data_IF_239061541777
#
_entry.id   IF_239061541777
#
_cell.length_a   1.000
_cell.length_b   1.000
_cell.length_c   1.000
_cell.angle_alpha   90.00
_cell.angle_beta   90.00
_cell.angle_gamma   90.00
#
_symmetry.space_group_name_H-M   'P 1'
#
loop_
_entity.id
_entity.type
_entity.pdbx_description
1 polymer ?
#
# COMPACT_ATOMS: atom_id res chain seq x y z
N UNK A 1 -1.81 -5.63 -22.17
CA UNK A 1 -1.64 -7.20 -21.42
C UNK A 1 -0.93 -6.82 -20.26
N UNK A 2 -1.53 -7.49 -19.54
CA UNK A 2 -0.38 -7.26 -17.87
C UNK A 2 0.17 -8.54 -18.00
N UNK A 3 1.54 -8.50 -18.06
CA UNK A 3 2.41 -9.21 -17.99
C UNK A 3 2.90 -9.84 -16.32
N UNK A 4 2.89 -11.13 -15.65
CA UNK A 4 2.61 -11.30 -14.19
C UNK A 4 2.64 -12.85 -14.05
N UNK A 5 3.97 -13.10 -13.72
CA UNK A 5 3.84 -14.51 -13.43
C UNK A 5 3.21 -15.03 -12.49
N UNK A 6 2.11 -16.07 -12.79
CA UNK A 6 1.42 -17.08 -11.90
C UNK A 6 2.41 -17.87 -11.15
N UNK A 7 2.13 -17.55 -9.97
CA UNK A 7 3.01 -18.24 -8.46
C UNK A 7 1.18 -19.42 -7.32
N UNK A 8 1.81 -20.38 -6.88
CA UNK A 8 1.19 -20.84 -5.61
C UNK A 8 0.57 -19.81 -4.70
N UNK A 9 2.21 -19.07 -4.38
CA UNK A 9 1.37 -18.04 -3.33
C UNK A 9 2.51 -17.00 -3.61
N UNK A 10 1.59 -15.68 -3.38
CA UNK A 10 2.25 -14.34 -3.64
C UNK A 10 2.66 -13.92 -2.20
N UNK A 11 3.85 -12.95 -1.95
CA UNK A 11 4.36 -12.15 -0.98
C UNK A 11 4.24 -10.59 -1.31
N UNK A 12 4.58 -9.75 -0.19
CA UNK A 12 4.93 -8.36 0.02
C UNK A 12 5.20 -7.89 -1.87
N UNK A 13 6.50 -8.65 -1.71
CA UNK A 13 7.07 -7.99 -3.09
C UNK A 13 6.37 -7.65 -4.41
N UNK A 14 5.73 -9.26 -4.24
CA UNK A 14 4.98 -9.22 -5.59
C UNK A 14 3.86 -8.65 -5.54
N UNK A 15 2.98 -7.62 -4.47
CA UNK A 15 2.18 -6.89 -4.70
C UNK A 15 2.64 -5.88 -4.76
N UNK A 16 3.91 -5.78 -4.66
CA UNK A 16 4.62 -3.89 -4.78
C UNK A 16 4.97 -3.97 -6.43
N UNK A 17 5.32 -4.88 -6.73
CA UNK A 17 5.84 -5.14 -8.49
C UNK A 17 4.38 -5.30 -9.51
N UNK A 18 3.28 -5.63 -9.02
CA UNK A 18 2.52 -5.75 -9.18
C UNK A 18 1.34 -4.25 -9.69
N UNK A 19 1.57 -3.66 -8.42
CA UNK A 19 0.90 -1.94 -8.47
C UNK A 19 1.99 -1.86 -9.70
N UNK A 20 3.53 -1.34 -9.34
CA UNK A 20 3.98 -0.83 -10.67
C UNK A 20 3.45 -0.90 -11.79
N UNK A 21 3.42 -2.38 -12.42
CA UNK A 21 3.51 -3.19 -13.35
C UNK A 21 1.93 -2.39 -13.85
N UNK A 22 0.81 -2.62 -12.66
CA UNK A 22 -0.56 -1.89 -13.37
C UNK A 22 -0.31 -0.45 -14.47
N UNK A 23 0.41 0.54 -12.86
CA UNK A 23 0.41 1.90 -13.71
C UNK A 23 1.40 1.99 -14.64
N UNK A 24 2.60 1.60 -14.97
CA UNK A 24 2.95 1.49 -15.60
C UNK A 24 2.47 1.38 -17.12
N UNK A 25 3.37 1.82 -18.66
CA UNK A 25 2.97 1.83 -19.85
C UNK A 25 3.36 0.87 -20.08
N UNK A 26 1.54 0.15 -20.81
CA UNK A 26 1.51 -1.01 -20.82
C UNK A 26 0.09 -2.15 -20.22
N UNK A 27 0.41 -1.51 -18.79
CA UNK A 27 -0.18 -1.96 -17.70
C UNK A 27 -2.31 -1.77 -17.60
N UNK A 28 -2.44 -1.16 -17.05
CA UNK A 28 -3.84 -0.33 -17.13
C UNK A 28 -3.63 1.00 -16.69
N UNK A 29 -4.55 1.57 -17.76
CA UNK A 29 -5.05 3.14 -18.35
C UNK A 29 -5.67 3.65 -17.71
N UNK A 30 -6.63 2.76 -16.51
CA UNK A 30 -7.33 3.41 -15.53
C UNK A 30 -6.22 4.15 -14.43
N UNK A 31 -5.59 2.36 -14.01
CA UNK A 31 -4.61 2.91 -12.94
C UNK A 31 -3.47 3.62 -12.96
N UNK A 32 -3.14 3.66 -13.90
CA UNK A 32 -1.92 5.01 -14.59
C UNK A 32 -2.32 6.48 -14.73
N UNK A 33 -3.69 6.80 -14.93
CA UNK A 33 -4.03 7.97 -14.48
C UNK A 33 -4.76 8.09 -13.33
N UNK A 34 -4.38 7.76 -12.45
CA UNK A 34 -4.80 8.01 -10.75
C UNK A 34 -3.91 9.12 -10.44
N UNK A 35 -4.08 9.93 -9.84
CA UNK A 35 -3.24 10.63 -9.31
C UNK A 35 -3.49 10.70 -7.35
N UNK A 36 -2.39 11.45 -6.73
CA UNK A 36 -3.09 11.46 -5.04
C UNK A 36 -4.46 12.15 -4.87
N UNK A 37 -4.83 13.10 -5.62
CA UNK A 37 -6.26 13.85 -5.01
C UNK A 37 -7.25 12.96 -5.83
N UNK A 38 -7.16 12.15 -6.60
CA UNK A 38 -8.31 10.66 -7.12
C UNK A 38 -8.52 10.06 -6.72
N UNK A 39 -7.16 9.36 -5.81
CA UNK A 39 -7.95 8.45 -5.02
C UNK A 39 -7.62 8.31 -3.44
N UNK A 40 -7.46 9.77 -3.19
CA UNK A 40 -7.15 10.02 -1.49
C UNK A 40 -8.46 9.13 -0.66
N UNK A 41 -9.87 9.69 -1.35
CA UNK A 41 -11.06 9.37 -0.84
C UNK A 41 -11.17 8.27 -0.58
N UNK A 42 -10.65 7.16 -1.89
CA UNK A 42 -11.18 5.76 -1.61
C UNK A 42 -9.81 5.11 -0.48
N UNK A 43 -8.42 6.00 -0.57
CA UNK A 43 -8.07 5.64 0.72
C UNK A 43 -8.73 5.82 2.31
N UNK A 44 -9.71 6.99 2.75
CA UNK A 44 -10.35 6.86 3.54
C UNK A 44 -11.34 6.02 3.42
N UNK A 45 -11.76 5.70 2.82
CA UNK A 45 -13.38 4.54 2.57
C UNK A 45 -12.80 3.52 3.05
N UNK A 46 -11.47 2.89 2.47
CA UNK A 46 -10.96 1.58 2.62
C UNK A 46 -10.52 1.78 4.23
N UNK A 47 -10.16 2.59 5.00
CA UNK A 47 -9.58 2.70 6.05
C UNK A 47 -10.92 2.29 7.26
N UNK A 48 -12.28 3.35 6.18
CA UNK A 48 -13.23 3.05 7.34
C UNK A 48 -13.81 1.41 7.54
N UNK A 49 -13.69 0.75 5.96
CA UNK A 49 -14.19 -0.61 5.99
C UNK A 49 -13.45 -1.76 6.38
N UNK A 50 -11.47 -1.23 6.81
CA UNK A 50 -10.97 -1.90 7.80
C UNK A 50 -11.18 -1.69 8.98
N UNK A 51 -11.59 -0.82 9.59
CA UNK A 51 -11.88 -0.61 11.08
C UNK A 51 -13.37 -1.38 10.81
N UNK A 52 -14.48 -1.48 10.41
CA UNK A 52 -15.64 -2.05 10.33
C UNK A 52 -15.08 -3.58 10.44
N UNK A 53 -13.73 -3.74 9.63
CA UNK A 53 -13.61 -5.55 9.57
C UNK A 53 -13.15 -5.71 11.08
N UNK A 54 -12.35 -4.69 11.59
CA UNK A 54 -11.97 -5.02 12.92
C UNK A 54 -13.00 -5.02 14.20
N UNK A 55 -13.68 -4.62 13.35
CA UNK A 55 -14.63 -4.55 15.05
C UNK A 55 -15.60 -6.18 14.89
N UNK A 56 -15.89 -6.58 13.88
CA UNK A 56 -16.19 -7.77 13.76
C UNK A 56 -15.23 -8.58 13.91
N UNK A 57 -14.15 -8.45 13.95
CA UNK A 57 -13.10 -9.68 14.45
C UNK A 57 -13.08 -10.75 13.82
N UNK A 58 -13.37 -10.64 12.50
CA UNK A 58 -13.54 -11.86 11.50
C UNK A 58 -12.32 -12.03 10.96
N UNK A 59 -11.39 -13.03 10.45
CA UNK A 59 -10.12 -13.23 10.55
C UNK A 59 -9.89 -13.38 8.69
N UNK A 60 -11.39 -13.34 8.24
CA UNK A 60 -10.97 -13.29 7.02
C UNK A 60 -11.35 -12.02 6.21
N UNK A 61 -12.89 -11.66 6.92
CA UNK A 61 -12.72 -10.02 6.61
C UNK A 61 -11.52 -8.97 6.39
N UNK A 62 -10.64 -9.08 7.71
CA UNK A 62 -9.58 -8.24 8.41
C UNK A 62 -8.46 -8.38 7.31
N UNK A 63 -7.97 -9.82 6.68
CA UNK A 63 -7.03 -9.88 5.88
C UNK A 63 -7.80 -9.35 4.58
N UNK A 64 -9.00 -8.84 4.11
CA UNK A 64 -9.24 -8.66 2.63
C UNK A 64 -9.37 -7.01 3.01
N UNK A 65 -10.03 -6.40 3.54
CA UNK A 65 -9.65 -5.22 4.12
C UNK A 65 -8.35 -4.44 4.43
N UNK A 66 -7.80 -4.85 5.15
CA UNK A 66 -6.03 -4.72 5.21
C UNK A 66 -5.67 -4.38 4.12
N UNK A 67 -5.80 -5.74 2.99
CA UNK A 67 -5.11 -5.76 2.22
C UNK A 67 -5.62 -4.43 1.37
N UNK A 68 -6.66 -4.38 1.27
CA UNK A 68 -7.41 -2.85 0.54
C UNK A 68 -6.17 -1.48 0.83
N UNK A 69 -6.10 -1.40 2.61
CA UNK A 69 -5.65 -0.48 3.06
C UNK A 69 -4.36 -0.41 2.49
N UNK A 70 -3.68 -1.68 2.59
CA UNK A 70 -2.21 -2.36 1.90
C UNK A 70 -2.38 -0.92 0.50
N UNK A 71 -3.24 -1.59 -0.33
CA UNK A 71 -2.98 -1.27 -1.92
C UNK A 71 -3.04 0.15 -1.77
N UNK A 72 -3.56 1.01 -0.74
CA UNK A 72 -3.75 2.51 -1.19
C UNK A 72 -2.33 2.74 -0.85
N UNK A 73 -1.66 2.58 -0.05
CA UNK A 73 -0.62 2.92 0.16
C UNK A 73 0.50 2.73 -0.81
N UNK A 74 0.30 1.36 -1.26
CA UNK A 74 0.92 1.04 -2.18
C UNK A 74 0.76 2.30 -3.88
N UNK A 75 -0.27 2.26 -3.90
CA UNK A 75 -0.69 3.25 -5.16
C UNK A 75 0.36 4.43 -4.54
N UNK A 76 -0.02 5.16 -3.97
CA UNK A 76 0.39 6.37 -3.28
C UNK A 76 2.06 6.26 -3.07
N UNK A 77 2.84 5.00 -2.70
CA UNK A 77 4.04 5.11 -2.61
C UNK A 77 4.50 5.12 -4.57
N UNK A 78 4.00 4.14 -5.23
CA UNK A 78 4.18 4.26 -6.86
C UNK A 78 4.02 5.33 -7.44
N UNK A 79 2.96 6.39 -7.19
CA UNK A 79 2.95 7.36 -7.44
C UNK A 79 4.11 8.38 -7.45
N UNK A 80 4.96 8.57 -6.66
CA UNK A 80 5.68 8.83 -5.62
C UNK A 80 7.47 8.51 -6.39
N UNK A 81 6.92 7.04 -6.83
CA UNK A 81 8.11 6.50 -7.55
C UNK A 81 7.94 7.17 -9.07
N UNK A 82 7.40 7.01 -10.07
CA UNK A 82 6.71 7.73 -10.72
C UNK A 82 7.41 9.01 -11.08
N UNK A 83 7.01 9.83 -9.97
CA UNK A 83 7.56 11.25 -10.02
C UNK A 83 8.92 11.40 -9.42
N UNK A 84 9.88 10.55 -9.34
CA UNK A 84 11.27 10.31 -9.09
C UNK A 84 11.39 10.94 -7.49
N UNK A 85 10.57 10.75 -6.79
CA UNK A 85 10.61 11.26 -5.26
C UNK A 85 10.69 10.55 -4.30
N UNK A 86 10.17 9.45 -4.29
CA UNK A 86 10.74 8.38 -3.09
C UNK A 86 10.69 6.81 -3.94
N UNK A 87 10.69 6.00 -2.76
CA UNK A 87 10.21 4.55 -3.49
C UNK A 87 8.97 4.43 -1.38
N UNK A 88 8.75 2.96 -2.14
CA UNK A 88 8.13 2.06 -0.65
C UNK A 88 9.29 1.93 0.23
N UNK A 89 10.57 1.75 -0.08
CA UNK A 89 11.73 1.55 0.43
C UNK A 89 11.77 2.71 1.63
N UNK A 90 12.01 3.66 0.92
CA UNK A 90 11.98 4.81 1.64
C UNK A 90 11.39 5.28 2.80
N UNK A 91 9.99 4.99 2.54
CA UNK A 91 8.88 5.21 3.55
C UNK A 91 8.71 4.08 4.72
N UNK A 92 9.12 2.84 4.22
CA UNK A 92 9.48 1.98 5.11
C UNK A 92 10.56 2.37 6.31
N UNK A 93 11.58 2.87 5.77
CA UNK A 93 13.17 3.30 5.99
C UNK A 93 12.26 4.52 7.28
N UNK A 94 12.09 5.55 6.50
CA UNK A 94 11.56 6.54 7.51
C UNK A 94 10.67 6.17 8.65
N UNK A 95 10.11 5.18 8.41
CA UNK A 95 8.77 4.82 9.58
C UNK A 95 10.25 3.72 10.52
N UNK A 96 10.57 3.29 10.37
CA UNK A 96 11.71 2.31 11.27
C UNK A 96 12.46 2.95 11.96
N UNK A 97 12.96 3.90 11.25
CA UNK A 97 13.85 5.19 12.15
C UNK A 97 13.57 5.72 13.23
N UNK A 98 12.04 5.87 12.64
CA UNK A 98 10.95 6.82 13.59
C UNK A 98 10.47 5.92 14.99
N UNK A 99 10.07 4.71 14.36
CA UNK A 99 9.68 3.85 15.84
C UNK A 99 11.20 3.38 16.60
N UNK A 100 11.92 3.25 16.21
CA UNK A 100 13.29 2.97 16.86
C UNK A 100 13.72 4.37 17.58
N UNK A 101 13.91 5.31 17.12
CA UNK A 101 14.07 6.70 18.29
C UNK A 101 12.62 6.75 18.99
N UNK A 102 11.89 6.89 18.75
CA UNK A 102 10.53 6.77 20.10
C UNK A 102 10.76 5.92 20.79
N UNK A 103 11.11 4.68 21.06
CA UNK A 103 11.55 3.81 21.49
C UNK A 103 12.68 3.85 22.85
N UNK A 104 13.91 4.44 22.00
CA UNK A 104 15.30 4.95 22.23
C UNK A 104 14.89 6.06 23.33
N UNK A 105 13.60 6.92 23.15
CA UNK A 105 14.03 7.81 24.08
C UNK A 105 12.63 7.78 25.27
N UNK A 106 12.20 6.12 25.15
CA UNK A 106 11.09 5.69 26.38
C UNK A 106 10.11 6.44 25.78
N UNK A 107 9.67 6.74 24.74
CA UNK A 107 8.03 6.59 23.97
C UNK A 107 7.64 5.26 23.31
N UNK A 108 6.98 4.54 24.25
CA UNK A 108 6.61 2.98 23.45
C UNK A 108 5.23 3.28 23.37
N UNK A 109 5.04 4.17 22.13
CA UNK A 109 3.96 3.97 21.23
C UNK A 109 4.11 4.45 20.19
N UNK A 110 2.89 3.80 18.91
CA UNK A 110 2.93 4.23 17.81
C UNK A 110 1.90 5.09 17.51
#
# INVERSE_FOLDING_TARGET
MINFTSKPRYDLSDLIRLVHVLRAPGGCPWDAAQTHLSIRRNFLEEAYEACEALDCDDAAMIREELGDVLLQVLFHADIETGRGRMTIDDIADAECRKLIFRHQIGRAHV
#
